data_IF_520819271958
#
_entry.id   IF_520819271958
#
_cell.length_a   1.000
_cell.length_b   1.000
_cell.length_c   1.000
_cell.angle_alpha   90.00
_cell.angle_beta   90.00
_cell.angle_gamma   90.00
#
_symmetry.space_group_name_H-M   'P 1'
#
loop_
_entity.id
_entity.type
_entity.pdbx_description
1 polymer ?
#
# COMPACT_ATOMS: atom_id res chain seq x y z
N UNK A 1 -42.48 -12.76 24.03
CA UNK A 1 -42.71 -13.10 23.35
C UNK A 1 -41.72 -12.02 22.09
N UNK A 2 -40.50 -12.09 22.22
CA UNK A 2 -39.82 -11.21 21.97
C UNK A 2 -39.32 -11.06 20.40
N UNK A 3 -39.58 -10.65 19.36
CA UNK A 3 -39.44 -10.53 18.27
C UNK A 3 -37.88 -9.67 17.74
N UNK A 4 -36.77 -10.98 17.37
CA UNK A 4 -35.72 -10.71 16.74
C UNK A 4 -36.02 -9.72 15.46
N UNK A 5 -35.84 -8.48 15.65
CA UNK A 5 -35.72 -7.65 14.42
C UNK A 5 -34.33 -7.57 13.78
N UNK A 6 -33.96 -8.18 12.47
CA UNK A 6 -32.49 -8.39 12.07
C UNK A 6 -33.00 -7.30 11.43
N UNK A 7 -32.44 -6.07 11.70
CA UNK A 7 -31.65 -4.92 10.83
C UNK A 7 -31.31 -5.27 9.08
N UNK A 8 -32.37 -4.55 8.21
CA UNK A 8 -31.50 -5.23 7.04
C UNK A 8 -30.89 -3.60 6.85
N UNK A 9 -29.32 -4.15 6.25
CA UNK A 9 -28.85 -3.09 6.53
C UNK A 9 -29.60 -1.91 5.26
N UNK A 10 -29.64 -0.48 4.85
CA UNK A 10 -29.87 0.38 4.49
C UNK A 10 -30.05 0.05 3.17
N UNK A 11 -30.97 0.78 1.46
CA UNK A 11 -30.25 -0.39 0.50
C UNK A 11 -29.19 1.19 0.12
N UNK A 12 -29.25 0.45 -1.23
CA UNK A 12 -27.65 1.59 -1.62
C UNK A 12 -28.32 2.49 -1.88
N UNK A 13 -27.59 3.75 -1.63
CA UNK A 13 -28.12 5.08 -2.22
C UNK A 13 -28.33 5.47 -3.55
N UNK A 14 -29.58 5.35 -4.56
CA UNK A 14 -30.20 5.34 -5.71
C UNK A 14 -29.03 6.30 -6.62
N UNK A 15 -28.19 5.44 -7.31
CA UNK A 15 -27.31 5.93 -8.74
C UNK A 15 -25.75 5.95 -8.38
N UNK A 16 -25.86 5.08 -7.00
CA UNK A 16 -23.92 5.01 -7.44
C UNK A 16 -23.75 3.67 -8.36
N UNK A 17 -22.58 4.07 -9.34
CA UNK A 17 -22.54 3.59 -10.82
C UNK A 17 -21.50 2.00 -10.37
N UNK A 18 -22.21 1.34 -10.45
CA UNK A 18 -21.43 -0.41 -10.02
C UNK A 18 -20.46 -0.05 -10.65
N UNK A 19 -19.35 -0.33 -10.37
CA UNK A 19 -18.08 -0.27 -10.96
C UNK A 19 -16.80 -1.51 -11.25
N UNK A 20 -16.48 -1.78 -12.42
CA UNK A 20 -15.96 -2.83 -12.60
C UNK A 20 -14.46 -2.42 -12.76
N UNK A 21 -13.08 -2.41 -11.48
CA UNK A 21 -12.15 -2.04 -11.57
C UNK A 21 -11.18 -3.00 -11.99
N UNK A 22 -10.20 -2.98 -12.70
CA UNK A 22 -8.91 -4.01 -13.33
C UNK A 22 -7.54 -3.24 -12.69
N UNK A 23 -7.03 -3.60 -11.92
CA UNK A 23 -5.86 -3.37 -11.26
C UNK A 23 -4.54 -4.37 -12.35
N UNK A 24 -3.70 -3.39 -13.13
CA UNK A 24 -2.54 -4.10 -13.41
C UNK A 24 -1.26 -3.87 -12.58
N UNK A 25 -0.58 -5.18 -12.42
CA UNK A 25 0.67 -5.06 -10.88
C UNK A 25 1.73 -5.52 -11.93
N UNK A 26 2.79 -5.36 -11.57
CA UNK A 26 4.08 -5.31 -12.02
C UNK A 26 5.14 -6.78 -10.98
N UNK A 27 3.82 -7.24 -9.95
CA UNK A 27 4.45 -8.04 -8.93
C UNK A 27 5.07 -7.59 -7.37
N UNK A 28 5.16 -6.39 -7.65
CA UNK A 28 5.63 -5.41 -6.29
C UNK A 28 4.90 -5.07 -5.78
N UNK A 29 4.98 -5.68 -3.98
CA UNK A 29 3.74 -5.31 -2.93
C UNK A 29 3.57 -3.92 -2.89
N UNK A 30 4.54 -3.32 -2.69
CA UNK A 30 4.37 -1.54 -2.72
C UNK A 30 3.71 -1.04 -3.85
N UNK A 31 3.30 -1.26 -4.78
CA UNK A 31 2.61 -1.53 -6.13
C UNK A 31 1.59 -1.27 -6.16
N UNK A 32 1.29 -2.83 -5.78
CA UNK A 32 0.17 -3.50 -5.65
C UNK A 32 -0.67 -2.96 -4.81
N UNK A 33 -0.44 -2.63 -3.47
CA UNK A 33 -1.02 -2.12 -1.93
C UNK A 33 -1.28 -0.72 -2.61
N UNK A 34 -0.71 0.50 -3.60
CA UNK A 34 -1.18 1.35 -3.73
C UNK A 34 -2.36 1.90 -5.00
N UNK A 35 -2.24 0.85 -5.58
CA UNK A 35 -3.60 0.22 -6.56
C UNK A 35 -4.75 -0.61 -5.56
N UNK A 36 -4.56 -1.19 -4.54
CA UNK A 36 -5.60 -1.86 -4.35
C UNK A 36 -5.67 -0.61 -3.34
N UNK A 37 -5.49 0.49 -2.49
CA UNK A 37 -5.91 1.45 -1.90
C UNK A 37 -6.85 2.29 -2.40
N UNK A 38 -6.77 2.80 -3.50
CA UNK A 38 -7.51 3.72 -3.91
C UNK A 38 -8.81 2.58 -4.93
N UNK A 39 -8.27 1.31 -5.10
CA UNK A 39 -9.48 0.69 -5.85
C UNK A 39 -10.73 0.58 -4.23
N UNK A 40 -10.26 -0.19 -3.47
CA UNK A 40 -10.86 -0.52 -2.23
C UNK A 40 -11.65 0.57 -2.06
N UNK A 41 -11.09 1.61 -2.10
CA UNK A 41 -11.58 3.42 -1.41
C UNK A 41 -13.01 3.47 -2.48
N UNK A 42 -12.65 3.67 -3.67
CA UNK A 42 -13.78 3.48 -4.78
C UNK A 42 -14.82 2.60 -4.58
N UNK A 43 -14.55 1.12 -4.43
CA UNK A 43 -15.81 0.20 -4.72
C UNK A 43 -16.55 0.85 -3.44
N UNK A 44 -15.58 0.78 -2.08
CA UNK A 44 -16.72 1.06 -0.75
C UNK A 44 -17.68 2.44 -1.14
N UNK A 45 -17.47 3.00 -1.54
CA UNK A 45 -18.81 4.05 -1.99
C UNK A 45 -19.20 4.14 -2.91
N UNK A 46 -18.89 3.35 -4.04
CA UNK A 46 -20.32 2.95 -5.47
C UNK A 46 -20.37 1.57 -5.36
N UNK A 47 -19.42 0.38 -5.09
CA UNK A 47 -20.15 -0.92 -4.84
C UNK A 47 -19.20 -1.02 -6.05
N UNK A 48 -18.64 -2.55 -6.51
CA UNK A 48 -17.74 -2.92 -7.37
C UNK A 48 -17.38 -4.24 -7.17
N UNK A 49 -16.73 -4.69 -8.36
CA UNK A 49 -15.59 -5.50 -8.16
C UNK A 49 -13.98 -5.17 -8.86
N UNK A 50 -12.98 -5.47 -8.51
CA UNK A 50 -11.62 -5.27 -8.43
C UNK A 50 -11.31 -7.02 -9.04
N UNK A 51 -10.50 -6.57 -9.88
CA UNK A 51 -9.39 -7.52 -10.42
C UNK A 51 -8.54 -7.24 -10.17
N UNK A 52 -6.78 -8.28 -10.14
CA UNK A 52 -5.60 -8.17 -10.46
C UNK A 52 -5.14 -8.81 -11.65
N UNK A 53 -4.69 -8.28 -12.65
CA UNK A 53 -4.16 -8.87 -13.82
C UNK A 53 -2.58 -8.59 -13.26
N UNK A 54 -1.91 -9.79 -12.98
CA UNK A 54 -0.51 -9.84 -12.64
C UNK A 54 0.38 -9.72 -13.82
N UNK A 55 1.29 -9.14 -14.44
CA UNK A 55 1.86 -8.84 -15.36
C UNK A 55 3.45 -8.99 -15.24
N UNK A 56 4.02 -9.62 -13.99
CA UNK A 56 4.86 -9.84 -13.50
C UNK A 56 5.97 -10.86 -14.84
N UNK A 57 7.32 -11.25 -14.75
CA UNK A 57 7.89 -11.55 -15.50
C UNK A 57 7.61 -11.64 -17.41
N UNK A 58 6.63 -11.06 -17.68
CA UNK A 58 5.96 -10.72 -18.96
C UNK A 58 6.93 -10.20 -19.86
N UNK A 59 7.15 -10.41 -21.22
CA UNK A 59 7.16 -9.10 -22.13
C UNK A 59 6.40 -8.38 -22.37
N UNK A 60 6.76 -7.15 -23.21
CA UNK A 60 5.74 -6.10 -23.52
C UNK A 60 4.49 -6.44 -24.20
N UNK A 61 4.60 -7.25 -24.85
CA UNK A 61 3.60 -7.84 -25.79
C UNK A 61 2.92 -8.68 -25.27
N UNK A 62 3.84 -10.13 -24.50
CA UNK A 62 2.62 -10.36 -23.29
C UNK A 62 2.42 -9.97 -22.55
N UNK A 63 2.37 -8.87 -21.59
CA UNK A 63 1.93 -7.66 -20.90
C UNK A 63 0.26 -7.10 -21.72
N UNK A 64 0.54 -6.51 -22.70
CA UNK A 64 -0.60 -5.75 -23.44
C UNK A 64 -1.47 -6.99 -23.82
N UNK A 65 -1.20 -8.05 -24.59
CA UNK A 65 -1.75 -9.50 -24.67
C UNK A 65 -2.70 -10.16 -23.78
N UNK A 66 -2.26 -9.89 -22.63
CA UNK A 66 -2.48 -10.70 -21.23
C UNK A 66 -3.92 -9.29 -20.80
N UNK A 67 -3.42 -7.89 -20.86
CA UNK A 67 -4.54 -7.29 -20.48
C UNK A 67 -5.61 -7.11 -21.21
N UNK A 68 -5.35 -7.75 -22.44
CA UNK A 68 -6.60 -7.43 -23.47
C UNK A 68 -7.90 -8.90 -23.32
N UNK A 69 -7.10 -9.71 -22.97
CA UNK A 69 -7.39 -10.74 -23.23
C UNK A 69 -7.57 -11.61 -22.11
N UNK A 70 -7.25 -11.50 -20.91
CA UNK A 70 -7.29 -12.26 -19.77
C UNK A 70 -7.92 -11.65 -18.26
N UNK A 71 -9.67 -11.45 -18.48
CA UNK A 71 -9.83 -11.62 -17.28
C UNK A 71 -11.62 -11.88 -17.61
N UNK A 72 -11.72 -12.30 -16.35
CA UNK A 72 -13.29 -12.74 -16.28
C UNK A 72 -14.22 -11.91 -15.73
N UNK A 73 -13.98 -10.87 -15.69
CA UNK A 73 -15.16 -9.77 -15.26
C UNK A 73 -15.57 -8.81 -16.44
N UNK A 74 -16.61 -8.27 -17.06
CA UNK A 74 -16.98 -7.14 -17.61
C UNK A 74 -16.15 -6.45 -17.80
N UNK A 75 -16.41 -5.40 -19.72
CA UNK A 75 -15.51 -4.17 -19.44
C UNK A 75 -15.09 -3.61 -18.21
N UNK A 76 -14.13 -3.41 -17.97
CA UNK A 76 -13.63 -2.51 -16.49
C UNK A 76 -14.31 -1.04 -16.85
N UNK A 77 -14.57 -0.37 -16.22
CA UNK A 77 -14.96 0.69 -16.38
C UNK A 77 -13.90 1.92 -15.86
N UNK A 78 -12.42 1.36 -14.84
CA UNK A 78 -11.07 2.07 -14.53
C UNK A 78 -9.93 0.59 -14.24
N UNK A 79 -9.15 1.22 -15.28
CA UNK A 79 -7.85 0.61 -14.66
C UNK A 79 -6.98 1.56 -13.78
N UNK A 80 -6.31 0.91 -13.03
CA UNK A 80 -5.86 1.45 -11.34
C UNK A 80 -3.99 1.10 -11.74
N UNK A 81 -3.05 1.52 -11.78
CA UNK A 81 -1.99 0.82 -11.68
C UNK A 81 -0.77 1.72 -10.93
N UNK A 82 0.12 1.05 -10.49
CA UNK A 82 1.24 1.53 -10.00
C UNK A 82 3.06 0.81 -10.75
N UNK A 83 3.89 1.81 -10.54
CA UNK A 83 4.96 0.87 -10.95
C UNK A 83 5.26 1.35 -12.66
N UNK A 84 6.55 1.47 -12.68
CA UNK A 84 7.01 2.07 -14.70
C UNK A 84 6.82 0.67 -14.96
N UNK A 85 7.08 -0.89 -15.03
CA UNK A 85 6.36 -1.87 -15.76
C UNK A 85 4.99 -1.93 -16.52
N UNK A 86 4.16 -1.20 -15.62
CA UNK A 86 3.10 -0.94 -16.26
C UNK A 86 2.37 0.28 -16.99
N UNK A 87 2.82 1.13 -17.18
CA UNK A 87 2.77 2.02 -17.60
C UNK A 87 2.13 2.32 -19.50
N UNK A 88 3.33 1.66 -20.03
CA UNK A 88 2.56 0.65 -21.56
C UNK A 88 1.59 -0.04 -21.44
N UNK A 89 1.63 -0.64 -20.51
CA UNK A 89 0.19 -2.18 -20.95
C UNK A 89 -1.37 -0.74 -20.09
N UNK A 90 -0.72 0.55 -19.13
CA UNK A 90 -1.91 0.79 -18.77
C UNK A 90 -2.21 1.85 -19.28
N UNK A 91 -1.38 2.55 -20.59
CA UNK A 91 -2.03 3.53 -21.35
C UNK A 91 -2.65 2.53 -22.98
N UNK A 92 -2.24 1.27 -23.28
CA UNK A 92 -2.73 0.18 -24.35
C UNK A 92 -4.31 -0.18 -23.53
N UNK A 93 -4.37 -0.51 -22.51
CA UNK A 93 -6.14 -0.63 -21.95
C UNK A 93 -6.68 0.38 -22.18
N UNK A 94 -6.53 1.74 -21.83
CA UNK A 94 -7.04 2.80 -21.45
C UNK A 94 -7.75 2.93 -22.97
N UNK A 95 -6.76 2.93 -24.00
CA UNK A 95 -7.33 3.03 -25.75
C UNK A 95 -8.00 1.38 -26.34
N UNK A 96 -7.80 0.85 -25.91
CA UNK A 96 -8.15 -0.64 -26.10
C UNK A 96 -10.00 -0.81 -26.02
N UNK A 97 -10.00 -0.38 -24.32
CA UNK A 97 -11.10 -0.57 -23.78
C UNK A 97 -11.93 0.65 -23.92
N UNK A 98 -10.83 1.67 -24.36
CA UNK A 98 -12.49 3.43 -24.49
C UNK A 98 -12.50 3.72 -22.69
N UNK A 99 -11.44 3.17 -21.35
CA UNK A 99 -12.06 3.46 -20.54
C UNK A 99 -10.98 4.57 -20.00
N UNK A 100 -11.09 4.83 -18.38
CA UNK A 100 -10.22 5.77 -18.04
C UNK A 100 -9.05 4.96 -17.39
N UNK A 101 -8.11 5.62 -17.18
CA UNK A 101 -6.62 4.84 -16.40
C UNK A 101 -6.17 5.98 -15.28
N UNK A 102 -5.43 5.56 -14.33
CA UNK A 102 -5.20 6.10 -13.11
C UNK A 102 -3.81 5.18 -12.53
N UNK A 103 -3.03 6.54 -12.70
CA UNK A 103 -1.49 5.95 -12.00
C UNK A 103 -1.29 6.53 -11.00
N UNK A 104 -0.53 5.61 -9.82
CA UNK A 104 -1.08 5.97 -8.82
C UNK A 104 1.03 5.78 -8.15
N UNK A 105 1.27 6.84 -8.97
CA UNK A 105 3.14 7.03 -8.77
C UNK A 105 3.66 8.43 -9.45
N UNK A 106 4.65 9.29 -9.51
CA UNK A 106 4.64 9.82 -10.56
C UNK A 106 5.43 8.97 -12.16
N UNK A 107 4.97 9.01 -12.88
CA UNK A 107 5.20 8.54 -14.17
C UNK A 107 6.50 9.03 -14.67
N UNK A 108 7.30 8.28 -15.35
CA UNK A 108 8.36 8.14 -16.70
C UNK A 108 8.48 8.72 -17.76
N UNK A 109 7.21 8.63 -17.90
CA UNK A 109 6.45 9.42 -19.33
C UNK A 109 5.45 10.57 -19.16
N UNK A 110 5.03 11.56 -19.99
CA UNK A 110 3.96 12.75 -19.74
C UNK A 110 2.62 12.37 -18.69
N UNK A 111 2.14 13.03 -17.87
CA UNK A 111 1.48 12.78 -17.03
C UNK A 111 -0.40 12.63 -17.94
N UNK A 112 -0.35 13.43 -19.17
CA UNK A 112 -1.53 13.58 -20.25
C UNK A 112 -1.39 12.13 -20.93
N UNK A 113 -0.90 11.12 -20.56
CA UNK A 113 -1.03 9.84 -21.39
C UNK A 113 -1.70 8.85 -20.30
N UNK A 114 -2.37 9.51 -19.02
CA UNK A 114 -3.26 9.24 -18.19
C UNK A 114 -4.29 9.92 -18.26
N UNK A 115 -5.49 9.42 -17.52
CA UNK A 115 -6.66 10.49 -17.01
C UNK A 115 -6.59 10.93 -15.79
N UNK A 116 -5.76 10.40 -14.72
CA UNK A 116 -5.26 10.75 -13.42
C UNK A 116 -3.93 10.52 -13.13
N UNK A 117 -2.71 11.01 -12.37
CA UNK A 117 -1.65 10.90 -12.13
C UNK A 117 -2.00 11.02 -10.37
N UNK A 118 -2.49 9.71 -9.61
CA UNK A 118 -1.83 10.25 -8.27
C UNK A 118 -0.64 10.36 -7.28
N UNK A 119 0.34 11.63 -7.37
CA UNK A 119 1.49 11.30 -7.06
C UNK A 119 1.95 11.92 -5.50
N UNK A 120 2.73 11.31 -4.77
CA UNK A 120 2.91 11.66 -3.03
C UNK A 120 3.84 12.88 -3.34
N UNK A 121 3.87 13.69 -3.12
CA UNK A 121 3.86 15.19 -2.44
C UNK A 121 5.85 15.39 -2.31
N UNK A 122 6.40 14.30 -2.10
CA UNK A 122 7.98 14.14 -1.75
C UNK A 122 7.92 13.59 -3.67
N UNK A 123 7.37 13.45 -4.05
CA UNK A 123 8.06 13.01 -5.47
C UNK A 123 8.08 13.95 -6.54
N UNK A 124 6.76 15.38 -5.96
CA UNK A 124 6.60 16.58 -6.86
C UNK A 124 7.34 17.34 -6.55
N UNK A 125 7.45 18.78 -7.49
CA UNK A 125 8.42 19.57 -7.22
C UNK A 125 8.00 20.87 -6.58
N UNK A 126 8.36 21.09 -5.39
CA UNK A 126 8.30 21.80 -4.33
C UNK A 126 7.58 23.24 -5.05
N UNK A 127 6.30 23.76 -4.29
CA UNK A 127 6.05 25.39 -5.08
C UNK A 127 5.06 25.24 -5.99
N UNK A 128 5.16 24.04 -7.15
CA UNK A 128 4.16 24.12 -8.72
C UNK A 128 2.69 24.02 -8.13
N UNK A 129 2.16 24.47 -8.81
CA UNK A 129 0.47 24.63 -8.59
C UNK A 129 0.30 23.30 -9.66
N UNK A 130 -0.62 22.13 -8.75
CA UNK A 130 -1.29 21.04 -9.73
C UNK A 130 -2.72 21.16 -10.14
N UNK A 131 -3.29 22.39 -9.42
CA UNK A 131 -4.84 22.20 -9.40
C UNK A 131 -5.85 22.50 -11.06
N UNK A 132 -4.67 22.71 -11.86
CA UNK A 132 -5.73 22.34 -13.62
C UNK A 132 -4.85 21.26 -14.18
N UNK A 133 -4.14 20.19 -13.51
CA UNK A 133 -3.39 19.10 -14.16
C UNK A 133 -4.12 17.94 -13.94
N UNK A 134 -4.04 17.01 -14.78
CA UNK A 134 -3.82 15.31 -14.71
C UNK A 134 -3.58 14.71 -13.34
N UNK A 135 -2.76 15.36 -12.61
CA UNK A 135 -1.77 15.41 -11.07
C UNK A 135 -2.80 15.75 -10.43
N UNK A 136 -2.79 14.68 -9.27
CA UNK A 136 -3.23 14.72 -7.61
C UNK A 136 -2.71 14.49 -6.66
N UNK A 137 -2.03 15.35 -6.15
CA UNK A 137 -0.90 15.69 -5.04
C UNK A 137 -1.62 14.85 -3.82
N UNK A 138 -1.05 13.77 -3.35
CA UNK A 138 -1.29 12.71 -2.45
C UNK A 138 -0.36 12.95 -1.29
N UNK A 139 -0.57 12.93 -0.11
CA UNK A 139 0.62 13.10 1.67
C UNK A 139 1.31 12.04 1.76
N UNK A 140 1.01 10.64 0.86
CA UNK A 140 1.72 9.85 1.04
C UNK A 140 1.54 8.92 -0.13
N UNK A 141 2.27 7.64 -0.18
CA UNK A 141 1.83 6.25 -0.42
C UNK A 141 0.31 6.07 -0.54
N UNK A 142 -0.49 5.44 -1.78
CA UNK A 142 -2.12 4.72 -1.06
C UNK A 142 -1.93 3.56 -0.27
N UNK A 143 -2.53 3.24 0.77
CA UNK A 143 -2.18 2.35 1.09
C UNK A 143 -4.18 1.22 1.29
N UNK A 144 -4.44 0.15 1.56
CA UNK A 144 -5.84 -0.70 1.48
C UNK A 144 -5.70 -0.49 3.05
N UNK A 145 -5.12 -0.20 4.08
CA UNK A 145 -5.15 -0.13 5.77
C UNK A 145 -6.54 1.34 5.75
N UNK A 146 -7.12 0.96 6.77
CA UNK A 146 -7.88 1.83 7.11
C UNK A 146 -8.19 1.66 9.00
N UNK A 147 -7.46 2.91 9.58
CA UNK A 147 -7.93 2.42 10.70
C UNK A 147 -9.62 2.04 11.58
N UNK A 148 -9.24 1.31 12.53
CA UNK A 148 -10.76 0.34 12.72
C UNK A 148 -10.55 1.18 14.03
N UNK A 149 -11.68 2.12 14.89
CA UNK A 149 -11.70 2.82 15.95
C UNK A 149 -12.37 1.21 17.11
N UNK A 150 -12.92 0.25 16.47
CA UNK A 150 -13.49 -0.48 17.21
C UNK A 150 -12.35 -1.90 17.94
N UNK A 151 -11.22 -1.27 17.41
CA UNK A 151 -10.16 -2.49 17.96
C UNK A 151 -9.43 -1.38 19.09
N UNK A 152 -9.23 -2.27 20.30
CA UNK A 152 -8.25 -1.99 21.46
C UNK A 152 -6.69 -1.31 20.73
N UNK A 153 -6.32 -0.55 21.38
CA UNK A 153 -5.14 -0.16 20.89
C UNK A 153 -3.82 -0.27 22.40
N UNK A 154 -3.41 -1.30 22.32
CA UNK A 154 -2.67 -1.51 23.97
C UNK A 154 -1.25 -1.59 23.03
N UNK A 155 -1.13 -2.11 21.47
CA UNK A 155 0.58 -2.24 21.67
C UNK A 155 1.13 -0.98 20.86
N UNK A 156 2.36 -0.65 20.90
CA UNK A 156 3.33 0.07 20.17
C UNK A 156 4.24 -0.99 18.92
N UNK A 157 3.86 -0.53 18.12
CA UNK A 157 4.97 -1.38 16.77
C UNK A 157 5.77 -0.96 15.95
N UNK A 158 6.92 -1.50 15.95
CA UNK A 158 8.32 -1.00 15.78
C UNK A 158 8.59 -1.69 14.45
N UNK A 159 8.84 -1.08 13.16
CA UNK A 159 9.04 -1.44 11.58
C UNK A 159 10.97 -1.07 11.36
N UNK A 160 11.33 -1.81 12.14
CA UNK A 160 13.07 -1.58 10.73
C UNK A 160 13.12 -2.21 9.65
N UNK A 161 14.26 -1.49 8.93
CA UNK A 161 14.24 -1.48 7.53
C UNK A 161 15.40 -2.26 7.53
N UNK A 162 16.45 -1.99 6.80
CA UNK A 162 18.13 -2.10 6.86
C UNK A 162 18.83 -1.32 5.89
N UNK A 163 20.04 -1.72 5.54
CA UNK A 163 20.55 -0.96 4.54
C UNK A 163 19.85 -0.56 3.33
N UNK A 164 20.17 0.85 2.66
CA UNK A 164 19.58 1.16 1.81
C UNK A 164 20.57 1.91 1.28
N UNK A 165 20.51 2.14 -0.27
CA UNK A 165 21.20 3.53 -1.30
C UNK A 165 21.36 4.77 -0.15
N UNK A 166 20.24 4.95 0.10
CA UNK A 166 20.25 6.58 0.55
C UNK A 166 20.82 6.59 1.88
N UNK A 167 20.57 5.25 3.38
CA UNK A 167 20.98 5.06 4.29
C UNK A 167 21.90 4.15 4.48
N UNK A 168 22.83 4.80 5.60
CA UNK A 168 23.63 3.59 6.01
C UNK A 168 23.28 2.57 7.33
N UNK A 169 23.65 1.57 7.85
CA UNK A 169 23.48 1.08 8.73
C UNK A 169 24.02 0.78 9.70
N UNK A 170 24.34 1.00 11.19
CA UNK A 170 24.83 0.79 12.26
C UNK A 170 24.03 -0.19 13.55
N UNK A 171 24.68 -1.18 13.21
CA UNK A 171 23.31 -2.10 14.45
C UNK A 171 23.64 -1.37 15.80
N UNK A 172 25.00 -1.07 16.27
CA UNK A 172 24.86 -0.42 17.70
C UNK A 172 23.93 0.77 18.06
N UNK A 173 24.00 1.42 17.15
CA UNK A 173 23.07 3.25 16.83
C UNK A 173 21.47 2.61 16.92
N UNK A 174 21.78 1.75 16.26
CA UNK A 174 19.86 1.22 16.27
C UNK A 174 19.73 0.39 17.24
N UNK A 175 20.56 -0.37 17.89
CA UNK A 175 20.04 -1.01 19.45
C UNK A 175 20.10 -0.38 20.32
N UNK A 176 20.71 0.73 20.44
CA UNK A 176 20.60 2.15 21.46
C UNK A 176 19.34 2.68 21.42
N UNK A 177 18.93 2.97 19.78
CA UNK A 177 17.22 3.19 20.04
C UNK A 177 16.90 2.81 20.03
N UNK A 178 16.74 1.42 20.12
CA UNK A 178 15.38 0.35 20.25
C UNK A 178 15.60 0.23 22.34
N UNK A 179 16.53 0.27 22.60
CA UNK A 179 16.94 0.46 23.89
C UNK A 179 15.95 1.54 24.34
N UNK A 180 16.52 2.69 24.05
CA UNK A 180 15.60 3.87 24.23
C UNK A 180 14.22 4.00 23.91
N UNK A 181 13.94 3.27 23.13
CA UNK A 181 12.05 3.04 22.96
C UNK A 181 11.71 2.34 24.39
N UNK A 182 12.40 1.20 24.18
CA UNK A 182 12.06 0.15 24.94
C UNK A 182 11.42 1.01 26.57
N UNK A 183 12.65 1.98 27.04
CA UNK A 183 12.54 2.32 28.51
C UNK A 183 11.45 3.52 28.51
N UNK A 184 11.45 4.21 27.33
CA UNK A 184 10.47 5.36 27.03
C UNK A 184 8.78 4.96 26.70
N UNK A 185 8.34 3.82 26.42
CA UNK A 185 7.35 3.96 26.18
C UNK A 185 6.59 2.70 26.17
N UNK A 186 5.98 2.75 27.11
CA UNK A 186 4.98 1.68 28.08
C UNK A 186 4.36 0.87 27.36
N UNK A 187 3.82 0.07 27.68
CA UNK A 187 3.32 -1.00 27.17
C UNK A 187 3.47 -2.24 26.32
N UNK A 188 2.87 -3.17 26.08
CA UNK A 188 3.68 -4.15 24.88
C UNK A 188 3.72 -3.88 23.66
N UNK A 189 5.72 -3.94 23.14
CA UNK A 189 6.35 -3.73 22.40
C UNK A 189 6.12 -4.92 21.25
N UNK A 190 5.75 -4.22 19.86
CA UNK A 190 6.48 -5.74 19.10
C UNK A 190 7.03 -5.57 17.84
N UNK A 191 8.59 -5.92 17.76
CA UNK A 191 9.47 -5.21 16.27
C UNK A 191 8.97 -6.55 15.32
N UNK A 192 9.07 -5.57 14.16
CA UNK A 192 9.16 -6.45 13.36
C UNK A 192 10.23 -6.31 12.51
N UNK A 193 10.99 -7.57 11.50
CA UNK A 193 12.23 -6.58 10.71
C UNK A 193 11.90 -6.21 9.31
N UNK A 194 12.66 -6.61 8.27
CA UNK A 194 12.47 -6.25 6.38
C UNK A 194 13.06 -7.27 6.30
N UNK A 195 13.28 -7.44 4.78
CA UNK A 195 13.96 -8.70 3.91
C UNK A 195 15.19 -7.89 3.79
N UNK A 196 15.90 -6.56 3.98
CA UNK A 196 16.41 -5.73 4.30
C UNK A 196 17.70 -5.95 5.43
N UNK A 197 16.71 -5.87 6.77
CA UNK A 197 17.43 -6.25 7.83
C UNK A 197 18.66 -7.01 7.75
N UNK A 198 19.85 -6.97 8.41
CA UNK A 198 20.94 -7.82 8.56
C UNK A 198 20.88 -8.79 9.10
N UNK A 199 21.29 -10.23 8.77
CA UNK A 199 21.38 -11.32 8.94
C UNK A 199 21.90 -11.50 10.52
N UNK A 200 20.77 -12.37 11.50
CA UNK A 200 21.59 -12.80 12.50
C UNK A 200 20.79 -10.83 13.57
N UNK A 201 20.63 -10.02 12.98
CA UNK A 201 20.34 -8.65 13.91
C UNK A 201 19.03 -9.00 15.01
N UNK A 202 17.83 -9.82 14.33
CA UNK A 202 17.09 -10.09 15.21
C UNK A 202 17.05 -10.66 16.71
N UNK A 203 18.63 -11.34 16.49
CA UNK A 203 19.13 -12.39 17.59
C UNK A 203 20.12 -11.20 18.56
N UNK A 204 20.49 -10.33 17.85
CA UNK A 204 21.13 -9.47 18.22
C UNK A 204 19.60 -8.21 19.57
N UNK A 205 19.06 -7.97 18.84
CA UNK A 205 17.70 -7.33 19.27
C UNK A 205 17.33 -8.08 20.64
N UNK A 206 17.07 -9.33 20.59
CA UNK A 206 16.41 -9.85 21.61
C UNK A 206 17.08 -9.90 22.97
N UNK A 207 18.91 -10.54 22.43
CA UNK A 207 19.37 -10.26 23.47
C UNK A 207 19.71 -8.97 24.08
N UNK A 208 19.93 -8.03 23.46
CA UNK A 208 20.02 -6.28 24.08
C UNK A 208 19.23 -5.87 24.48
N UNK A 209 18.06 -6.50 24.27
CA UNK A 209 16.71 -5.86 24.29
C UNK A 209 15.25 -6.56 24.72
N UNK A 210 15.40 -7.21 25.55
CA UNK A 210 14.90 -8.63 26.15
C UNK A 210 13.73 -8.13 26.44
N UNK A 211 12.85 -7.05 26.46
CA UNK A 211 11.44 -6.87 26.68
C UNK A 211 10.62 -6.44 24.83
N UNK A 212 11.54 -6.56 24.40
CA UNK A 212 10.68 -6.59 22.61
C UNK A 212 10.31 -8.08 22.02
N UNK A 213 8.95 -7.98 22.30
CA UNK A 213 8.68 -9.53 20.79
C UNK A 213 9.05 -9.17 19.89
N UNK A 214 10.32 -9.59 19.39
CA UNK A 214 11.09 -10.10 17.86
C UNK A 214 10.54 -10.75 17.11
N UNK A 215 9.42 -10.39 16.53
CA UNK A 215 8.90 -11.44 15.01
C UNK A 215 9.81 -11.15 13.54
N UNK A 216 10.95 -12.03 13.44
CA UNK A 216 11.49 -11.38 12.12
C UNK A 216 10.91 -11.69 10.94
N UNK A 217 11.18 -11.09 9.68
CA UNK A 217 10.15 -10.94 8.79
C UNK A 217 9.85 -12.49 7.82
N UNK A 218 10.32 -13.11 8.43
CA UNK A 218 10.27 -14.48 7.41
C UNK A 218 9.07 -15.01 8.64
N UNK A 219 9.10 -15.01 9.57
CA UNK A 219 7.65 -15.10 10.19
C UNK A 219 6.41 -14.68 10.21
N UNK A 220 6.11 -13.27 9.59
CA UNK A 220 5.73 -12.67 9.17
C UNK A 220 4.43 -13.17 8.02
N UNK A 221 3.46 -13.27 8.05
CA UNK A 221 2.46 -13.75 7.32
C UNK A 221 1.50 -12.54 6.23
N UNK A 222 1.53 -12.79 5.22
CA UNK A 222 0.73 -11.38 4.65
C UNK A 222 -0.45 -10.85 5.55
N UNK A 223 -0.49 -9.51 5.55
CA UNK A 223 -1.45 -8.48 6.65
C UNK A 223 -0.92 -8.61 7.83
N UNK A 224 0.32 -9.31 8.17
CA UNK A 224 0.75 -9.23 9.62
C UNK A 224 0.67 -7.42 10.01
N UNK A 225 1.71 -6.96 9.43
CA UNK A 225 1.76 -5.32 9.51
C UNK A 225 0.85 -4.74 9.61
N UNK A 226 -0.47 -5.13 8.69
CA UNK A 226 -1.69 -4.66 8.83
C UNK A 226 -2.54 -4.80 10.22
N UNK A 227 -2.58 -5.64 10.53
CA UNK A 227 -3.03 -6.37 11.73
C UNK A 227 -2.59 -5.57 13.00
N UNK A 228 -1.16 -5.91 12.93
CA UNK A 228 -0.59 -4.94 14.17
C UNK A 228 -0.68 -3.39 14.46
N UNK A 229 -0.93 -3.34 13.14
CA UNK A 229 -1.28 -1.91 12.82
C UNK A 229 -2.31 -1.24 13.68
N UNK A 230 -3.26 -2.24 13.49
CA UNK A 230 -4.76 -2.08 13.78
C UNK A 230 -4.80 -2.02 15.41
N UNK A 231 -4.14 -2.50 16.01
CA UNK A 231 -3.68 -2.47 17.46
C UNK A 231 -2.56 -1.68 18.13
N UNK A 232 -2.28 -0.86 17.34
CA UNK A 232 -1.02 -0.13 17.44
C UNK A 232 -1.64 1.13 18.00
N UNK A 233 -1.65 1.67 19.61
CA UNK A 233 -1.39 3.14 20.22
C UNK A 233 -0.28 4.08 19.23
N UNK A 234 0.55 3.28 19.16
CA UNK A 234 1.81 4.18 18.20
C UNK A 234 2.80 2.72 17.47
N UNK A 235 3.22 3.75 16.45
CA UNK A 235 4.17 3.13 15.25
C UNK A 235 5.19 3.94 15.55
N UNK A 236 6.77 2.93 15.83
CA UNK A 236 8.09 3.45 15.56
C UNK A 236 8.81 3.11 13.85
N UNK A 237 8.76 3.98 12.82
CA UNK A 237 9.21 2.97 11.88
C UNK A 237 10.85 3.72 11.88
N UNK A 238 11.56 2.84 11.42
CA UNK A 238 12.69 3.22 10.64
C UNK A 238 12.96 3.80 9.65
N UNK A 239 13.69 5.19 9.42
CA UNK A 239 13.63 6.33 8.29
C UNK A 239 13.85 6.07 6.74
N UNK A 240 14.76 4.71 6.66
CA UNK A 240 14.89 4.12 5.39
C UNK A 240 14.13 3.59 4.82
N UNK A 241 12.66 3.71 4.56
CA UNK A 241 11.85 2.87 3.87
C UNK A 241 10.75 4.02 3.68
N UNK A 242 10.47 4.64 2.98
CA UNK A 242 9.51 5.72 2.60
C UNK A 242 7.93 5.30 2.42
N UNK A 243 7.58 3.56 2.14
CA UNK A 243 6.47 3.23 2.29
C UNK A 243 6.48 2.64 3.86
N UNK A 244 7.24 2.90 4.85
CA UNK A 244 6.91 2.25 6.00
C UNK A 244 6.22 3.84 6.94
N UNK A 245 6.82 4.88 6.48
CA UNK A 245 6.22 6.26 6.95
C UNK A 245 5.04 6.52 6.55
N UNK A 246 4.69 5.96 5.19
CA UNK A 246 3.10 6.54 4.86
C UNK A 246 2.62 5.51 4.49
#
# INVERSE_FOLDING_TARGET
SGGNWIACPPPPLHNAAYMNIRILSDGKQGHLNQSLGLAQALISKAGGTVETVDLQGLSLLGKNRKVVTGSDIPRPDLFISAGHATHIPLICARHHFKTRAVLCMKPTLPCSFFDLCLIPRHDLDSGRDYTDTDIFPTQGALHPMRPDPSVPKDTTLILIGGPSKDFDWDDESMLNQLASISIHTPGHLVLTTSRRTPDGFAEKIRTAVPELTVVPVEETRPGWVARHLAHASAAWVSQDSVSMVY
#
